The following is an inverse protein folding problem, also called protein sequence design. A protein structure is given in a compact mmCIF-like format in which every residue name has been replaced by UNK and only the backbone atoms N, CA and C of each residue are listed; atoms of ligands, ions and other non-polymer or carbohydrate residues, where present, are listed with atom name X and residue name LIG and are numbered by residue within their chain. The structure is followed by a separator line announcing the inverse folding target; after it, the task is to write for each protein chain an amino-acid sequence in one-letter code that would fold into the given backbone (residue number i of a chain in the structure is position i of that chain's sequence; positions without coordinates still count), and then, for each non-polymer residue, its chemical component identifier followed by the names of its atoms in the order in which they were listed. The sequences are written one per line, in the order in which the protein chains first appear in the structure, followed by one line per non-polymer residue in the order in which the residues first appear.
data_IF_957964867473
#
_entry.id   IF_957964867473
#
_cell.length_a   1.000
_cell.length_b   1.000
_cell.length_c   1.000
_cell.angle_alpha   90.00
_cell.angle_beta   90.00
_cell.angle_gamma   90.00
#
_symmetry.space_group_name_H-M   'P 1'
#
loop_
_entity.id
_entity.type
_entity.pdbx_description
1 polymer ?
#
# COMPACT_ATOMS: atom_id res chain seq x y z
N UNK A 1 -9.16 -11.21 -14.84
CA UNK A 1 -9.48 -11.63 -13.52
C UNK A 1 -8.40 -10.05 -13.16
N UNK A 2 -8.55 -9.26 -12.62
CA UNK A 2 -8.26 -7.88 -12.12
C UNK A 2 -7.84 -7.52 -10.84
N UNK A 3 -7.13 -8.95 -10.84
CA UNK A 3 -6.63 -8.88 -8.84
C UNK A 3 -5.27 -8.86 -8.47
N UNK A 4 -4.62 -8.50 -9.24
CA UNK A 4 -3.15 -8.76 -8.83
C UNK A 4 -2.41 -7.36 -9.05
N UNK A 5 -2.77 -6.17 -8.98
CA UNK A 5 -2.07 -5.35 -8.41
C UNK A 5 -1.14 -5.04 -7.47
N UNK A 6 0.12 -4.72 -8.00
CA UNK A 6 1.37 -5.11 -6.58
C UNK A 6 0.82 -3.99 -5.44
N UNK A 7 0.72 -2.62 -5.95
CA UNK A 7 0.41 -1.86 -4.83
C UNK A 7 -0.59 -0.95 -4.50
N UNK A 8 -1.89 -1.52 -4.98
CA UNK A 8 -2.79 -1.24 -4.02
C UNK A 8 -3.92 -2.08 -3.55
N UNK A 9 -4.80 -1.84 -2.63
CA UNK A 9 -6.25 -2.87 -2.33
C UNK A 9 -6.85 -2.94 -3.76
N UNK A 10 -7.19 -4.01 -3.52
CA UNK A 10 -8.36 -4.93 -4.32
C UNK A 10 -9.09 -3.54 -4.67
N UNK A 11 -9.87 -3.66 -6.04
CA UNK A 11 -11.07 -3.41 -6.39
C UNK A 11 -12.47 -3.82 -5.17
N UNK A 12 -12.21 -4.67 -4.47
CA UNK A 12 -12.99 -5.14 -3.59
C UNK A 12 -12.66 -4.92 -1.82
N UNK A 13 -11.18 -3.87 -1.53
CA UNK A 13 -11.27 -3.51 -0.69
C UNK A 13 -12.09 -2.13 -1.29
N UNK A 14 -11.86 -1.09 -1.85
CA UNK A 14 -12.58 -0.11 -2.20
C UNK A 14 -14.20 -0.15 -2.60
N UNK A 15 -14.65 -1.65 -2.78
CA UNK A 15 -15.64 -1.85 -2.75
C UNK A 15 -16.35 -1.78 -1.16
N UNK A 16 -15.72 -2.52 -0.19
CA UNK A 16 -16.01 -2.29 1.64
C UNK A 16 -15.67 -0.61 1.60
N UNK A 17 -14.67 -0.35 1.31
CA UNK A 17 -14.67 1.39 2.10
C UNK A 17 -15.59 2.37 1.08
N UNK A 18 -16.31 2.04 0.00
CA UNK A 18 -17.53 3.06 -0.17
C UNK A 18 -18.95 2.31 0.02
N UNK A 19 -18.82 0.71 0.73
CA UNK A 19 -20.75 0.45 1.09
C UNK A 19 -19.97 1.03 2.66
N UNK A 20 -18.81 1.37 3.36
CA UNK A 20 -19.13 1.34 4.99
C UNK A 20 -19.20 3.48 4.96
N UNK A 21 -18.86 3.99 3.68
CA UNK A 21 -19.26 5.45 3.57
C UNK A 21 -21.19 5.49 3.65
N UNK A 22 -21.59 4.39 1.92
CA UNK A 22 -23.07 4.80 1.87
C UNK A 22 -23.98 4.21 3.21
N UNK A 23 -23.27 3.56 4.36
CA UNK A 23 -23.70 3.07 5.74
C UNK A 23 -23.67 3.85 6.55
N UNK A 24 -23.02 5.34 6.31
CA UNK A 24 -22.37 6.58 7.60
C UNK A 24 -21.41 5.82 8.58
N UNK A 25 -21.00 5.01 8.04
CA UNK A 25 -20.10 4.28 8.99
C UNK A 25 -18.65 5.36 9.35
N UNK A 26 -18.13 5.56 8.00
CA UNK A 26 -16.80 6.41 7.73
C UNK A 26 -17.29 7.70 6.52
N UNK A 27 -16.21 8.43 6.95
CA UNK A 27 -16.39 9.94 6.61
C UNK A 27 -14.92 10.04 6.04
N UNK A 28 -15.24 10.95 4.61
CA UNK A 28 -14.15 11.03 3.80
C UNK A 28 -13.62 12.75 3.76
N UNK A 29 -14.70 13.45 4.62
CA UNK A 29 -14.79 15.06 3.88
C UNK A 29 -13.51 15.64 4.34
N UNK A 30 -12.77 15.03 5.75
CA UNK A 30 -11.45 15.30 6.19
C UNK A 30 -10.14 14.66 5.78
N UNK A 31 -10.78 12.99 4.58
CA UNK A 31 -9.33 12.57 4.76
C UNK A 31 -8.17 13.29 3.39
N UNK A 32 -7.46 13.25 3.68
CA UNK A 32 -6.03 13.53 2.74
C UNK A 32 -5.52 12.65 1.94
N UNK A 33 -5.43 12.10 1.13
CA UNK A 33 -5.12 10.56 0.03
C UNK A 33 -3.96 11.11 -0.55
N UNK A 34 -2.72 10.45 -0.13
CA UNK A 34 -1.69 10.66 -0.99
C UNK A 34 -1.46 9.18 -1.65
N UNK A 35 -1.67 9.01 -2.93
CA UNK A 35 -1.20 7.86 -3.92
C UNK A 35 0.11 7.26 -3.59
N UNK A 36 0.71 5.91 -3.61
CA UNK A 36 1.81 5.16 -3.53
C UNK A 36 2.84 5.40 -4.94
N UNK A 37 2.04 5.18 -5.73
CA UNK A 37 3.23 5.31 -7.03
C UNK A 37 1.95 6.24 -7.87
N UNK A 38 3.37 5.93 -8.96
CA UNK A 38 2.31 6.78 -10.85
C UNK A 38 3.37 6.23 -11.81
N UNK A 39 2.68 5.81 -12.37
CA UNK A 39 3.58 5.47 -14.23
C UNK A 39 4.38 6.64 -14.14
N UNK A 40 5.70 6.79 -14.66
CA UNK A 40 6.15 7.60 -15.54
C UNK A 40 5.73 7.46 -17.01
N UNK A 41 5.32 8.55 -18.07
CA UNK A 41 5.01 8.77 -19.20
C UNK A 41 3.37 8.48 -19.46
N UNK A 42 2.61 8.42 -18.40
CA UNK A 42 1.19 8.15 -18.82
C UNK A 42 0.33 9.68 -18.19
N UNK A 43 -0.58 10.04 -18.66
CA UNK A 43 -1.76 11.05 -18.32
C UNK A 43 -2.30 10.63 -17.31
N UNK A 44 -2.78 11.47 -16.57
CA UNK A 44 -3.53 11.20 -15.39
C UNK A 44 -5.04 10.68 -15.90
N UNK A 45 -5.75 10.71 -17.30
CA UNK A 45 -6.87 10.06 -17.86
C UNK A 45 -6.39 9.17 -18.59
N UNK A 46 -5.13 8.49 -18.53
CA UNK A 46 -4.93 7.08 -19.22
C UNK A 46 -5.50 5.71 -18.40
N UNK A 47 -6.03 5.09 -19.30
CA UNK A 47 -6.74 3.95 -18.38
C UNK A 47 -6.21 3.09 -17.53
N UNK A 48 -4.99 2.77 -17.33
CA UNK A 48 -3.64 2.56 -16.71
C UNK A 48 -2.48 3.11 -15.87
N UNK A 49 -3.58 4.52 -15.64
CA UNK A 49 -3.03 5.29 -14.82
C UNK A 49 -3.84 5.24 -13.24
N UNK A 50 -2.60 4.72 -11.92
CA UNK A 50 -3.34 5.01 -11.20
C UNK A 50 -4.40 6.16 -10.91
N UNK A 51 -3.91 7.47 -10.85
CA UNK A 51 -5.21 8.20 -10.96
C UNK A 51 -6.18 8.24 -11.42
N UNK A 52 -6.69 7.44 -12.64
CA UNK A 52 -7.69 7.31 -12.93
C UNK A 52 -8.42 5.95 -12.52
N UNK A 53 -6.90 4.92 -11.91
CA UNK A 53 -7.86 3.47 -11.00
C UNK A 53 -8.62 4.36 -9.77
N UNK A 54 -8.01 5.17 -8.88
CA UNK A 54 -8.54 5.67 -7.95
C UNK A 54 -9.77 6.76 -8.42
N UNK A 55 -9.87 7.50 -8.73
CA UNK A 55 -10.63 8.06 -9.37
C UNK A 55 -12.12 7.11 -9.44
N UNK A 56 -11.84 6.20 -10.51
CA UNK A 56 -12.75 5.38 -11.06
C UNK A 56 -13.44 4.27 -10.39
N UNK A 57 -12.49 4.17 -8.77
CA UNK A 57 -13.00 2.81 -7.85
C UNK A 57 -13.15 3.47 -6.12
N UNK A 58 -13.02 4.92 -6.08
CA UNK A 58 -13.09 5.25 -5.27
C UNK A 58 -13.62 6.99 -5.09
N UNK A 59 -12.45 7.70 -5.58
CA UNK A 59 -12.76 8.98 -5.15
C UNK A 59 -13.96 9.42 -5.58
N UNK A 60 -14.61 9.12 -6.58
CA UNK A 60 -15.97 9.50 -7.01
C UNK A 60 -17.03 8.66 -6.20
N UNK A 61 -16.95 8.10 -5.42
CA UNK A 61 -17.92 7.10 -4.66
C UNK A 61 -17.87 7.70 -3.08
N UNK A 62 -17.38 8.52 -2.67
CA UNK A 62 -17.04 8.74 -1.68
C UNK A 62 -17.03 10.78 -1.42
N UNK A 63 -17.50 11.10 -0.31
CA UNK A 63 -17.28 12.71 -0.20
C UNK A 63 -15.71 12.81 -0.13
N UNK A 64 -14.62 12.58 -0.10
CA UNK A 64 -13.18 13.43 -0.53
C UNK A 64 -13.35 14.57 -1.20
N UNK A 65 -12.25 15.66 -0.58
CA UNK A 65 -12.07 16.86 -1.27
C UNK A 65 -11.24 16.50 -2.07
N UNK A 66 -11.36 17.13 -2.98
CA UNK A 66 -10.32 17.23 -4.60
C UNK A 66 -9.24 17.64 -4.31
N UNK A 67 -9.31 18.95 -3.33
CA UNK A 67 -8.01 19.36 -2.59
C UNK A 67 -6.98 18.67 -1.86
N UNK A 68 -7.61 17.67 -1.44
CA UNK A 68 -6.70 16.73 -0.26
C UNK A 68 -6.41 15.44 -0.92
N UNK A 69 -6.88 15.22 -2.29
CA UNK A 69 -6.34 14.19 -3.44
C UNK A 69 -4.71 14.70 -4.20
N UNK A 70 -3.49 14.01 -3.79
CA UNK A 70 -2.37 13.95 -3.88
C UNK A 70 -1.85 13.34 -4.59
N UNK A 71 -1.43 12.92 -5.50
CA UNK A 71 -1.04 12.04 -6.99
C UNK A 71 0.53 13.05 -7.29
N UNK A 72 2.03 11.93 -7.26
CA UNK A 72 3.05 11.54 -8.47
C UNK A 72 2.25 11.88 -9.79
N UNK A 73 2.77 12.73 -10.59
CA UNK A 73 2.77 12.93 -11.82
C UNK A 73 3.32 11.85 -12.43
N UNK A 74 2.74 11.44 -13.49
CA UNK A 74 2.93 10.67 -14.83
C UNK A 74 3.69 11.53 -15.67
N UNK A 75 3.86 12.39 -15.96
CA UNK A 75 4.57 13.40 -16.48
C UNK A 75 5.21 14.89 -16.22
N UNK A 76 5.99 14.72 -14.94
CA UNK A 76 6.43 15.70 -13.77
C UNK A 76 7.47 16.51 -15.08
N UNK A 77 7.60 18.16 -14.85
CA UNK A 77 8.78 18.65 -16.05
C UNK A 77 9.89 18.73 -15.09
N UNK A 78 10.33 18.28 -14.00
CA UNK A 78 11.47 18.05 -13.36
C UNK A 78 11.14 17.11 -12.12
N UNK A 79 11.56 15.87 -12.37
CA UNK A 79 11.44 15.04 -11.55
C UNK A 79 12.06 15.00 -10.16
N UNK A 80 12.80 15.51 -9.87
CA UNK A 80 13.57 15.40 -8.56
C UNK A 80 13.00 16.64 -7.70
N UNK A 81 12.75 17.20 -8.57
CA UNK A 81 11.90 18.81 -8.25
C UNK A 81 10.26 18.50 -7.04
N UNK A 82 10.05 16.90 -8.36
CA UNK A 82 8.20 16.41 -8.06
C UNK A 82 8.46 15.62 -7.02
N UNK A 83 9.27 14.58 -7.00
CA UNK A 83 9.35 13.64 -5.91
C UNK A 83 9.72 14.59 -4.50
N UNK A 84 10.67 15.62 -4.31
CA UNK A 84 11.08 16.23 -3.06
C UNK A 84 9.42 17.17 -2.57
N UNK A 85 9.03 17.88 -3.73
CA UNK A 85 7.80 18.89 -3.23
C UNK A 85 6.53 17.46 -2.84
N UNK A 86 6.56 16.30 -3.77
CA UNK A 86 5.59 15.31 -2.64
C UNK A 86 6.34 14.83 -1.56
N UNK A 87 7.43 14.97 -1.16
CA UNK A 87 7.66 14.58 0.02
C UNK A 87 7.57 15.87 1.82
N UNK A 88 7.44 16.94 0.91
CA UNK A 88 6.89 18.29 1.49
C UNK A 88 5.51 18.38 1.77
N UNK A 89 4.63 18.27 0.78
CA UNK A 89 3.18 17.82 0.82
C UNK A 89 2.40 17.07 2.14
N UNK A 90 3.33 16.01 1.82
CA UNK A 90 3.16 14.84 3.16
C UNK A 90 3.28 15.20 4.37
N UNK A 91 4.82 15.90 4.35
CA UNK A 91 5.04 16.41 5.81
C UNK A 91 4.28 17.90 6.27
N UNK A 92 3.28 18.71 5.31
CA UNK A 92 2.64 19.86 5.60
C UNK A 92 1.90 19.09 6.02
N UNK A 93 0.93 18.32 5.15
CA UNK A 93 -0.10 17.74 5.99
C UNK A 93 -0.11 16.35 7.46
N UNK A 94 0.93 16.74 8.00
CA UNK A 94 1.49 16.20 9.57
C UNK A 94 1.43 14.83 9.17
N UNK A 95 1.98 14.20 7.87
CA UNK A 95 2.63 12.95 8.00
C UNK A 95 1.36 12.18 7.18
N UNK A 96 1.59 10.59 7.50
CA UNK A 96 1.13 9.86 7.10
C UNK A 96 0.44 9.34 8.02
N UNK A 97 -1.34 8.97 8.41
CA UNK A 97 -1.41 8.24 9.36
C UNK A 97 -1.79 6.74 9.09
N UNK A 98 -2.03 6.06 8.33
CA UNK A 98 -2.66 5.06 7.78
C UNK A 98 -1.75 4.76 6.73
N UNK A 99 -0.75 4.00 6.18
CA UNK A 99 -0.44 3.09 4.96
C UNK A 99 -1.08 2.49 4.33
N UNK A 100 -2.02 1.85 3.51
CA UNK A 100 -1.69 0.47 3.11
C UNK A 100 -0.95 0.36 2.26
N UNK A 101 -1.01 -0.93 1.69
CA UNK A 101 0.00 -1.60 1.25
C UNK A 101 -0.03 -2.77 0.43
N UNK A 102 0.21 -3.28 -0.86
CA UNK A 102 0.10 -4.70 -1.41
C UNK A 102 1.67 -5.37 -1.00
N UNK A 103 1.71 -6.15 -1.42
CA UNK A 103 3.30 -7.07 -1.70
C UNK A 103 3.40 -7.63 -3.01
N UNK A 104 4.63 -7.34 -4.00
CA UNK A 104 5.24 -7.99 -4.81
C UNK A 104 5.23 -9.14 -4.68
N UNK A 105 5.70 -10.39 -5.76
CA UNK A 105 5.96 -11.77 -5.57
C UNK A 105 7.31 -11.91 -4.91
N UNK A 106 7.79 -11.05 -5.60
CA UNK A 106 9.42 -10.81 -4.77
C UNK A 106 10.08 -9.64 -3.42
N UNK A 107 8.24 -9.79 -3.08
CA UNK A 107 8.20 -8.82 -1.56
C UNK A 107 8.88 -7.34 -1.96
N UNK A 108 8.52 -6.91 -3.05
CA UNK A 108 8.85 -5.16 -3.26
C UNK A 108 7.33 -4.74 -2.43
N UNK A 109 7.21 -3.45 -2.12
CA UNK A 109 6.37 -2.51 -1.63
C UNK A 109 5.89 -1.19 -2.27
N UNK A 110 5.25 -0.87 -2.79
CA UNK A 110 5.06 -0.03 -4.01
C UNK A 110 5.82 -0.38 -5.04
N UNK A 111 6.72 0.38 -5.97
CA UNK A 111 7.45 0.18 -6.61
C UNK A 111 9.05 0.11 -5.98
N UNK A 112 9.06 0.04 -4.98
CA UNK A 112 10.41 -0.63 -4.11
C UNK A 112 11.10 -1.84 -4.73
N UNK A 113 12.02 -1.91 -5.70
CA UNK A 113 11.95 -3.38 -6.12
C UNK A 113 13.21 -3.90 -5.32
N UNK A 114 13.18 -5.48 -5.20
CA UNK A 114 14.72 -5.75 -5.08
C UNK A 114 15.70 -4.92 -5.13
N UNK A 115 16.59 -5.06 -4.46
CA UNK A 115 18.16 -3.96 -3.89
C UNK A 115 17.83 -2.36 -3.79
N UNK A 116 16.27 -2.17 -3.60
CA UNK A 116 16.21 -0.84 -3.18
C UNK A 116 16.55 -0.08 -2.41
N UNK A 117 17.55 0.60 -2.07
CA UNK A 117 17.44 1.46 -0.65
C UNK A 117 16.82 1.44 0.86
N UNK A 118 16.89 0.70 1.56
CA UNK A 118 15.64 0.63 2.79
C UNK A 118 15.56 2.15 3.19
N UNK A 119 16.57 3.47 2.89
CA UNK A 119 16.35 4.51 3.42
C UNK A 119 15.97 5.25 1.77
N UNK A 120 15.19 4.36 1.02
CA UNK A 120 14.97 5.93 0.07
C UNK A 120 13.08 6.40 0.29
N UNK A 121 13.82 7.23 -0.24
CA UNK A 121 12.56 8.78 0.01
C UNK A 121 11.91 8.49 -1.42
N UNK A 122 10.52 9.60 -1.55
CA UNK A 122 10.13 9.77 -2.90
C UNK A 122 10.93 9.37 -4.09
N UNK A 123 10.81 8.52 -5.46
CA UNK A 123 12.01 8.43 -6.46
C UNK A 123 11.36 7.82 -7.49
N UNK A 124 12.28 8.22 -8.34
CA UNK A 124 12.09 7.42 -9.77
C UNK A 124 13.14 6.24 -9.85
N UNK A 125 12.19 4.81 -10.12
CA UNK A 125 12.70 3.58 -10.04
C UNK A 125 12.34 3.13 -11.93
N UNK A 126 13.18 2.24 -12.13
CA UNK A 126 13.02 1.11 -13.50
C UNK A 126 11.98 -0.24 -12.79
N UNK A 127 11.41 -0.78 -13.63
CA UNK A 127 10.15 -1.07 -13.13
C UNK A 127 10.91 -2.77 -13.25
N UNK A 128 11.12 -3.54 -12.81
CA UNK A 128 11.74 -5.21 -13.07
C UNK A 128 11.45 -5.48 -14.40
N UNK A 129 11.71 -6.97 -15.11
CA UNK A 129 11.24 -7.16 -16.20
C UNK A 129 9.74 -8.12 -15.66
N UNK A 130 9.66 -8.67 -14.50
CA UNK A 130 8.83 -9.73 -14.02
C UNK A 130 7.47 -8.36 -13.64
N UNK A 131 7.73 -7.56 -13.08
CA UNK A 131 6.53 -6.25 -12.68
C UNK A 131 6.22 -6.20 -14.42
N UNK A 132 6.80 -5.79 -15.19
CA UNK A 132 6.28 -5.38 -16.45
C UNK A 132 5.88 -6.63 -17.11
N UNK A 133 6.25 -7.98 -16.84
CA UNK A 133 5.50 -9.05 -17.54
C UNK A 133 4.53 -9.33 -16.53
N UNK A 134 4.02 -8.95 -15.48
CA UNK A 134 2.73 -9.04 -14.33
C UNK A 134 1.43 -7.95 -15.27
N UNK A 135 2.30 -7.26 -15.39
CA UNK A 135 1.78 -5.75 -15.56
C UNK A 135 0.59 -5.94 -17.19
N UNK A 136 1.43 -6.48 -17.68
CA UNK A 136 1.40 -6.53 -19.73
C UNK A 136 -0.25 -6.69 -19.58
N UNK A 137 -0.94 -7.74 -19.03
CA UNK A 137 -1.91 -7.84 -19.62
C UNK A 137 -3.12 -6.81 -19.21
N UNK A 138 -3.00 -5.64 -18.48
CA UNK A 138 -3.44 -4.39 -18.71
C UNK A 138 -3.20 -3.30 -20.00
N UNK A 139 -2.04 -4.02 -20.42
CA UNK A 139 -1.73 -3.08 -22.31
C UNK A 139 -2.34 -3.79 -23.14
N UNK A 140 -2.61 -2.68 -24.41
CA UNK A 140 -3.14 -3.49 -25.53
C UNK A 140 -1.67 -4.68 -25.92
N UNK A 141 -0.42 -3.73 -25.92
CA UNK A 141 0.77 -4.56 -26.21
C UNK A 141 1.81 -4.14 -25.61
N UNK A 142 2.99 -5.53 -25.16
CA UNK A 142 4.04 -4.90 -24.67
C UNK A 142 4.70 -4.14 -24.50
N UNK A 143 4.78 -3.34 -25.55
CA UNK A 143 5.33 -1.99 -25.57
C UNK A 143 4.82 -1.22 -25.19
N UNK A 144 3.65 -1.07 -24.76
CA UNK A 144 2.95 0.01 -24.10
C UNK A 144 2.81 0.07 -22.41
N UNK A 145 3.56 -0.88 -22.08
CA UNK A 145 3.79 -0.74 -20.65
C UNK A 145 5.21 0.10 -20.51
N UNK A 146 4.79 1.04 -18.95
CA UNK A 146 5.86 1.68 -18.70
C UNK A 146 6.90 0.62 -18.21
N UNK A 147 7.73 1.49 -17.96
CA UNK A 147 9.37 1.13 -18.15
C UNK A 147 9.45 1.73 -16.07
N UNK A 148 9.58 2.59 -16.26
CA UNK A 148 9.45 3.91 -15.00
C UNK A 148 8.14 4.06 -14.36
N UNK A 149 8.78 4.01 -13.27
CA UNK A 149 7.67 4.95 -12.12
C UNK A 149 8.17 5.91 -11.64
N UNK A 150 7.46 6.59 -10.88
CA UNK A 150 7.36 7.53 -9.35
C UNK A 150 6.65 6.47 -8.14
N UNK A 151 7.60 6.30 -7.09
CA UNK A 151 6.57 5.90 -6.15
C UNK A 151 7.57 6.28 -4.38
N UNK A 152 6.44 6.22 -3.46
CA UNK A 152 7.22 6.75 -2.37
C UNK A 152 8.31 5.61 -1.87
N UNK A 153 9.03 5.88 -1.74
CA UNK A 153 10.63 5.34 -0.71
C UNK A 153 10.58 4.51 0.44
N UNK A 154 11.16 3.73 0.29
CA UNK A 154 11.11 2.93 1.63
C UNK A 154 10.61 3.45 3.26
N UNK A 155 11.86 4.57 3.19
CA UNK A 155 12.07 5.37 4.76
C UNK A 155 10.55 6.59 4.90
N UNK A 156 9.78 7.22 3.29
CA UNK A 156 8.67 7.70 3.36
C UNK A 156 7.21 6.54 3.75
N UNK A 157 7.11 4.83 3.49
CA UNK A 157 6.09 4.56 3.85
C UNK A 157 6.36 4.01 5.35
N UNK A 158 8.21 3.89 5.70
CA UNK A 158 8.40 3.23 7.31
C UNK A 158 8.03 4.78 8.10
N UNK A 159 8.03 5.88 7.63
CA UNK A 159 7.34 7.29 8.44
C UNK A 159 5.67 7.19 8.48
N UNK A 160 5.38 6.56 7.90
CA UNK A 160 3.58 6.55 8.75
C UNK A 160 3.60 6.04 10.05
N UNK A 161 2.56 6.31 10.83
CA UNK A 161 1.80 6.03 12.13
C UNK A 161 1.23 5.07 12.08
N UNK A 162 0.86 4.25 11.23
CA UNK A 162 0.33 2.62 11.48
C UNK A 162 0.69 2.00 9.98
N UNK A 163 0.71 0.68 9.70
CA UNK A 163 0.94 0.12 8.16
C UNK A 163 -0.34 -1.13 8.07
N UNK A 164 -0.83 -0.90 7.43
CA UNK A 164 -1.68 -2.13 6.87
C UNK A 164 -1.25 -3.11 5.49
N UNK A 165 -1.06 -4.12 5.18
CA UNK A 165 -0.08 -4.45 4.17
C UNK A 165 -0.89 -6.30 3.65
N UNK A 166 -1.69 -5.60 2.77
CA UNK A 166 -2.85 -7.10 2.26
C UNK A 166 -2.29 -8.16 1.05
N UNK A 167 -2.07 -9.16 1.74
CA UNK A 167 -1.67 -10.33 0.77
C UNK A 167 -2.36 -11.41 0.59
N UNK A 168 -3.03 -11.85 -0.88
CA UNK A 168 -3.75 -12.52 -1.21
C UNK A 168 -3.14 -13.44 -2.98
N UNK A 169 -3.47 -14.73 -2.05
CA UNK A 169 -3.16 -15.78 -3.13
C UNK A 169 -1.50 -16.33 -3.49
N UNK A 170 -1.72 -17.33 -3.66
CA UNK A 170 -0.86 -18.49 -3.38
C UNK A 170 0.78 -17.62 -3.73
N UNK A 171 0.57 -17.15 -5.03
CA UNK A 171 1.69 -16.11 -5.60
C UNK A 171 2.55 -15.14 -4.77
N UNK A 172 1.87 -14.99 -3.75
CA UNK A 172 2.17 -14.10 -2.35
C UNK A 172 3.12 -14.62 -1.40
N UNK A 173 3.29 -16.50 -1.72
CA UNK A 173 3.11 -16.91 -0.22
C UNK A 173 4.65 -17.17 0.56
N UNK A 174 6.07 -16.67 -0.67
CA UNK A 174 6.93 -16.62 -0.63
C UNK A 174 7.40 -15.20 -0.36
N UNK A 175 7.11 -14.28 -0.90
CA UNK A 175 7.26 -12.64 -0.28
C UNK A 175 6.70 -12.60 0.98
N UNK A 176 5.59 -13.25 1.12
CA UNK A 176 5.17 -12.94 2.67
C UNK A 176 5.57 -13.67 3.93
N UNK A 177 5.81 -15.09 3.68
CA UNK A 177 6.87 -15.85 4.29
C UNK A 177 8.88 -14.80 4.55
N UNK A 178 9.20 -14.10 3.21
CA UNK A 178 10.50 -13.48 3.33
C UNK A 178 10.11 -12.09 4.13
N UNK A 179 9.04 -11.69 3.91
CA UNK A 179 8.78 -10.32 4.63
C UNK A 179 8.83 -11.07 6.30
N UNK A 180 8.26 -12.18 6.86
CA UNK A 180 7.67 -12.27 8.13
C UNK A 180 8.82 -12.71 9.22
N UNK A 181 9.30 -13.59 8.02
CA UNK A 181 10.19 -14.65 8.67
C UNK A 181 11.89 -14.48 8.84
N UNK A 182 11.87 -14.00 7.20
CA UNK A 182 12.85 -13.84 6.57
C UNK A 182 13.74 -12.76 7.60
N UNK A 183 15.26 -12.80 7.24
CA UNK A 183 15.99 -11.40 7.62
C UNK A 183 15.90 -10.12 6.88
N UNK A 184 15.79 -8.89 7.50
CA UNK A 184 15.86 -7.63 7.06
C UNK A 184 16.96 -7.29 5.91
N UNK A 185 16.58 -7.59 4.79
CA UNK A 185 17.06 -7.22 4.04
C UNK A 185 16.71 -6.63 2.48
N UNK A 186 17.66 -5.24 1.41
CA UNK A 186 16.92 -4.65 0.73
C UNK A 186 16.59 -6.13 -0.72
N UNK A 187 16.60 -7.07 -0.44
CA UNK A 187 16.43 -8.37 -1.59
C UNK A 187 14.87 -8.53 -1.46
N UNK A 188 14.72 -8.24 -0.12
CA UNK A 188 13.05 -8.95 -0.01
C UNK A 188 12.35 -6.82 1.15
N UNK A 189 12.37 -5.81 0.04
CA UNK A 189 12.07 -4.60 0.39
C UNK A 189 11.13 -4.29 1.72
N UNK A 190 9.73 -5.27 1.69
CA UNK A 190 8.97 -5.22 2.13
C UNK A 190 9.09 -6.24 3.79
N UNK A 191 10.65 -6.50 4.12
CA UNK A 191 11.06 -7.35 5.46
C UNK A 191 11.52 -6.16 6.25
N UNK A 192 11.69 -5.10 5.50
CA UNK A 192 12.08 -3.93 6.77
C UNK A 192 10.58 -3.68 7.95
N UNK A 193 9.68 -3.78 7.34
CA UNK A 193 8.37 -3.72 7.56
C UNK A 193 8.55 -4.42 9.77
N UNK A 194 9.33 -5.22 9.87
CA UNK A 194 9.73 -5.82 11.14
C UNK A 194 10.00 -4.92 12.35
N UNK A 195 10.57 -4.00 11.53
CA UNK A 195 11.17 -3.12 12.07
C UNK A 195 9.79 -1.59 12.66
N UNK A 196 8.89 -1.52 12.03
CA UNK A 196 7.42 -0.40 12.21
C UNK A 196 6.88 -1.22 13.61
N UNK A 197 6.61 0.18 14.16
CA UNK A 197 6.25 -0.20 15.38
C UNK A 197 4.97 -0.46 15.30
N UNK A 198 3.81 -0.85 14.36
CA UNK A 198 2.27 -0.39 14.32
C UNK A 198 1.83 -0.96 13.06
N UNK A 199 2.44 -2.19 12.68
CA UNK A 199 1.99 -2.80 11.37
C UNK A 199 0.75 -4.23 11.74
N UNK A 200 -0.26 -4.04 10.44
CA UNK A 200 -1.04 -5.32 10.63
C UNK A 200 -0.92 -5.74 9.59
N UNK A 201 -0.52 -6.94 9.28
CA UNK A 201 -0.26 -8.05 7.77
C UNK A 201 -1.83 -8.37 7.87
N UNK A 202 -2.79 -8.89 6.86
CA UNK A 202 -3.53 -9.60 6.22
C UNK A 202 -3.89 -10.20 5.08
N UNK A 203 -3.09 -11.93 5.38
CA UNK A 203 -3.32 -12.63 4.68
C UNK A 203 -4.25 -13.90 4.60
N UNK A 204 -4.59 -13.81 3.30
CA UNK A 204 -5.52 -15.25 3.14
C UNK A 204 -4.62 -16.87 3.21
N UNK A 205 -5.11 -18.05 3.54
CA UNK A 205 -4.91 -19.00 3.85
C UNK A 205 -3.58 -19.23 2.70
N UNK A 206 -3.82 -19.11 1.19
CA UNK A 206 -3.21 -19.29 0.00
C UNK A 206 -1.45 -18.80 0.50
N UNK A 207 -1.65 -17.18 0.78
CA UNK A 207 -0.47 -16.06 0.86
C UNK A 207 -0.04 -16.68 2.25
N UNK A 208 -0.10 -17.06 3.20
CA UNK A 208 0.12 -17.79 4.31
C UNK A 208 1.18 -19.17 3.98
N UNK A 209 0.80 -19.67 3.39
CA UNK A 209 0.89 -21.35 2.92
C UNK A 209 2.54 -21.60 3.06
N UNK A 210 2.87 -20.63 3.12
CA UNK A 210 4.60 -20.87 3.51
C UNK A 210 5.31 -20.52 4.93
N UNK A 211 4.58 -20.01 5.48
CA UNK A 211 5.15 -19.76 7.00
C UNK A 211 5.47 -20.40 7.55
N UNK A 212 6.40 -20.72 8.31
CA UNK A 212 7.13 -21.52 9.26
C UNK A 212 6.13 -21.67 10.32
N UNK A 213 5.35 -20.47 11.36
CA UNK A 213 5.14 -20.53 12.43
C UNK A 213 3.75 -19.53 12.69
N UNK A 214 2.95 -20.52 11.66
CA UNK A 214 1.42 -20.11 11.33
C UNK A 214 0.55 -20.43 12.71
N UNK A 215 0.61 -21.42 13.41
CA UNK A 215 -0.04 -21.61 14.35
C UNK A 215 0.18 -20.53 15.66
N UNK A 216 1.95 -19.99 16.04
CA UNK A 216 1.63 -19.09 16.77
C UNK A 216 1.50 -17.81 16.51
N UNK A 217 1.15 -17.31 14.72
CA UNK A 217 0.44 -16.08 14.90
C UNK A 217 -0.75 -16.51 14.99
N UNK A 218 -1.92 -17.32 14.31
CA UNK A 218 -3.04 -17.85 14.63
C UNK A 218 -3.29 -17.31 16.06
N UNK A 219 -2.45 -17.90 17.15
CA UNK A 219 -2.54 -18.00 18.61
C UNK A 219 -2.44 -16.62 18.72
N UNK A 220 -1.35 -16.26 18.29
CA UNK A 220 -0.88 -14.60 18.84
C UNK A 220 -2.28 -13.87 18.42
N UNK A 221 -2.73 -13.50 17.36
CA UNK A 221 -3.96 -12.66 16.51
C UNK A 221 -4.72 -12.71 17.88
N UNK A 222 -5.61 -14.29 17.59
CA UNK A 222 -6.62 -14.41 18.51
C UNK A 222 -6.53 -13.52 20.13
N UNK A 223 -5.35 -13.95 20.92
CA UNK A 223 -5.04 -13.35 21.91
C UNK A 223 -5.13 -11.75 21.88
N UNK A 224 -4.42 -11.21 20.79
CA UNK A 224 -4.68 -9.76 20.84
C UNK A 224 -5.61 -9.15 20.57
N UNK A 225 -6.78 -10.10 20.06
CA UNK A 225 -7.90 -9.56 19.76
C UNK A 225 -8.78 -9.78 21.25
N UNK A 226 -8.69 -10.38 21.99
CA UNK A 226 -9.27 -10.71 23.27
C UNK A 226 -8.71 -9.34 24.31
N UNK A 227 -7.44 -9.52 23.94
CA UNK A 227 -6.95 -7.93 24.99
C UNK A 227 -7.69 -6.89 25.04
N UNK A 228 -7.61 -6.40 23.33
CA UNK A 228 -8.02 -5.68 22.62
C UNK A 228 -9.68 -5.22 23.48
N UNK A 229 -10.44 -6.17 23.71
CA UNK A 229 -11.85 -6.38 23.80
C UNK A 229 -11.78 -6.05 25.36
N UNK A 230 -10.68 -6.75 26.34
CA UNK A 230 -10.49 -6.83 27.58
C UNK A 230 -10.38 -4.91 28.07
N UNK A 231 -9.23 -4.99 27.22
CA UNK A 231 -8.58 -3.10 27.44
C UNK A 231 -10.04 -2.07 26.95
N UNK A 232 -11.10 -2.32 25.95
CA UNK A 232 -12.22 -2.13 25.42
C UNK A 232 -13.56 -1.63 26.85
N UNK A 233 -13.38 -2.79 27.42
CA UNK A 233 -14.27 -2.90 28.45
C UNK A 233 -14.33 -2.71 29.74
N UNK A 234 -12.85 -2.61 30.38
CA UNK A 234 -11.68 -1.76 31.36
C UNK A 234 -12.02 -0.39 31.44
N UNK A 235 -11.91 0.36 30.09
CA UNK A 235 -12.22 1.57 29.36
C UNK A 235 -13.48 1.89 29.22
N UNK A 236 -14.60 1.09 29.41
CA UNK A 236 -16.20 1.28 29.65
C UNK A 236 -16.73 1.75 30.46
N UNK A 237 -15.67 0.91 31.62
CA UNK A 237 -16.32 0.74 33.39
C UNK A 237 -15.91 1.98 33.98
N UNK A 238 -14.47 2.33 33.72
CA UNK A 238 -13.58 3.68 34.15
C UNK A 238 -14.55 5.15 34.12
N UNK A 239 -15.25 5.12 32.62
CA UNK A 239 -16.07 6.25 32.22
C UNK A 239 -17.20 6.37 32.29
N UNK A 240 -17.36 5.30 33.05
CA UNK A 240 -19.00 4.86 33.79
C UNK A 240 -19.53 5.36 34.97
N UNK A 241 -18.32 5.64 35.39
CA UNK A 241 -18.17 5.88 37.09
C UNK A 241 -17.78 7.28 36.97
#
# INVERSE_FOLDING_TARGET
DHRDLPSFPTRRSSDLLIASYRRGEVDFAEVVSFNLDEYLGLEPTHPQSYRRFMEDNLFRHVNIRPENIHFLSGLPEDIAWHCADYEREIVEAGGIDLQILGIGRDGHIGFNEPTSSLRSRTHETALTKQTIEDNRRFFERAEDVPRWALTMGVETIMGAREILLLATGRSKADAVRAMVEGPVAAICPASILQFHPAVTVVCDEAAAAKLDHDEFYRWTGDNQHRMLEFLAEQRRRVAGN
#
